data_IF_346429273403
#
_entry.id   IF_346429273403
#
_cell.length_a   1.000
_cell.length_b   1.000
_cell.length_c   1.000
_cell.angle_alpha   90.00
_cell.angle_beta   90.00
_cell.angle_gamma   90.00
#
_symmetry.space_group_name_H-M   'P 1'
#
loop_
_entity.id
_entity.type
_entity.pdbx_description
1 polymer ?
#
# COMPACT_ATOMS: atom_id res chain seq x y z
N UNK A 1 -4.79 9.09 3.24
CA UNK A 1 -3.69 8.08 4.17
C UNK A 1 -4.51 7.62 5.75
N UNK A 2 -5.53 8.76 6.17
CA UNK A 2 -6.46 8.03 7.04
C UNK A 2 -7.00 6.82 6.79
N UNK A 3 -7.86 6.81 5.39
CA UNK A 3 -8.71 5.87 5.31
C UNK A 3 -7.74 4.44 5.23
N UNK A 4 -6.60 4.40 4.86
CA UNK A 4 -5.58 2.98 4.79
C UNK A 4 -5.32 2.31 5.95
N UNK A 5 -4.88 3.41 6.94
CA UNK A 5 -4.67 3.05 8.40
C UNK A 5 -6.00 2.48 8.94
N UNK A 6 -7.06 3.06 8.81
CA UNK A 6 -8.39 2.84 9.66
C UNK A 6 -8.85 0.90 9.13
N UNK A 7 -8.37 1.01 7.39
CA UNK A 7 -8.54 -0.31 7.13
C UNK A 7 -7.26 -1.37 7.48
N UNK A 8 -6.39 -0.94 7.52
CA UNK A 8 -4.90 -1.59 7.67
C UNK A 8 -3.88 -0.68 8.49
N UNK A 9 -3.88 -1.06 9.30
CA UNK A 9 -2.84 -0.12 10.28
C UNK A 9 -1.39 -0.59 10.25
N UNK A 10 -1.40 -1.74 9.43
CA UNK A 10 0.08 -2.34 9.08
C UNK A 10 0.72 -2.24 7.16
N UNK A 11 -0.85 -1.49 7.14
CA UNK A 11 -0.92 -1.70 5.24
C UNK A 11 0.18 -0.26 5.44
N UNK A 12 1.45 -0.96 4.55
CA UNK A 12 2.61 0.56 3.62
C UNK A 12 2.88 0.30 2.34
N UNK A 13 3.94 0.41 1.97
CA UNK A 13 4.33 0.83 0.41
C UNK A 13 3.98 -0.83 -0.12
N UNK A 14 3.69 -0.89 -1.30
CA UNK A 14 3.52 -1.62 -2.38
C UNK A 14 2.61 -2.90 -1.24
N UNK A 15 1.77 -2.70 -0.80
CA UNK A 15 0.71 -3.31 -0.08
C UNK A 15 -0.74 -3.86 -0.95
N UNK A 16 -1.56 -4.00 -0.39
CA UNK A 16 -2.61 -4.43 -1.54
C UNK A 16 -3.38 -2.88 -1.45
N UNK A 17 -3.08 -1.68 -0.91
CA UNK A 17 -3.49 -0.45 -1.36
C UNK A 17 -3.24 0.22 -2.79
N UNK A 18 -1.93 -0.93 -2.86
CA UNK A 18 -1.84 -0.32 -4.96
C UNK A 18 -2.39 -1.45 -5.60
N UNK A 19 -3.14 -2.48 -4.98
CA UNK A 19 -3.33 -3.77 -5.63
C UNK A 19 -4.71 -3.67 -6.13
N UNK A 20 -5.48 -2.43 -6.74
CA UNK A 20 -6.67 -1.84 -7.53
C UNK A 20 -7.27 -3.14 -8.75
N UNK A 21 -8.49 -3.63 -8.86
CA UNK A 21 -8.79 -4.83 -9.15
C UNK A 21 -8.56 -5.11 -10.65
N UNK A 22 -8.21 -3.26 -11.20
CA UNK A 22 -7.58 -2.79 -12.63
C UNK A 22 -6.11 -3.09 -12.89
N UNK A 23 -5.33 -2.81 -11.42
CA UNK A 23 -3.81 -2.96 -11.56
C UNK A 23 -3.65 -4.27 -11.25
N UNK A 24 -4.16 -5.11 -11.29
CA UNK A 24 -3.66 -6.85 -10.52
C UNK A 24 -3.21 -7.36 -11.81
N UNK A 25 -1.91 -7.75 -11.28
CA UNK A 25 -1.09 -8.91 -12.32
C UNK A 25 -1.72 -10.25 -12.03
N UNK A 26 -2.20 -10.80 -13.19
CA UNK A 26 -3.14 -12.47 -13.40
C UNK A 26 -1.85 -13.57 -12.93
N UNK A 27 -0.70 -13.13 -12.98
CA UNK A 27 0.68 -14.29 -12.52
C UNK A 27 0.98 -14.78 -11.63
N UNK A 28 0.27 -14.65 -10.39
CA UNK A 28 0.50 -15.27 -9.56
C UNK A 28 -0.62 -14.50 -8.34
N UNK A 29 -1.11 -15.71 -7.47
CA UNK A 29 -1.89 -14.96 -6.35
C UNK A 29 -1.05 -14.48 -5.26
N UNK A 30 -1.03 -13.35 -4.89
CA UNK A 30 -0.05 -13.16 -3.66
C UNK A 30 -0.36 -13.90 -2.56
N UNK A 31 0.86 -13.55 -1.91
CA UNK A 31 0.61 -14.41 -0.39
C UNK A 31 -0.48 -14.00 0.03
N UNK A 32 -1.09 -14.70 0.75
CA UNK A 32 -2.19 -14.85 1.78
C UNK A 32 -1.77 -14.31 3.00
N UNK A 33 0.12 -14.13 3.84
CA UNK A 33 0.46 -14.35 4.65
C UNK A 33 0.80 -12.36 4.49
N UNK A 34 0.38 -11.55 5.44
CA UNK A 34 0.85 -10.17 5.58
C UNK A 34 2.09 -10.18 5.79
N UNK A 35 2.97 -9.02 4.92
CA UNK A 35 4.64 -8.96 4.95
C UNK A 35 4.61 -7.91 6.08
N UNK A 36 5.72 -8.26 7.08
CA UNK A 36 6.07 -7.69 8.82
C UNK A 36 6.47 -6.26 8.61
N UNK A 37 6.13 -5.57 8.81
CA UNK A 37 6.55 -4.22 8.61
C UNK A 37 7.93 -3.75 8.74
N UNK A 38 8.32 -3.15 7.72
CA UNK A 38 10.01 -2.93 7.56
C UNK A 38 10.15 -1.54 8.20
N UNK A 39 11.21 -1.90 8.73
CA UNK A 39 12.28 -0.91 9.83
C UNK A 39 13.17 -0.67 9.24
N UNK A 40 12.35 0.86 8.38
CA UNK A 40 12.72 2.17 7.55
C UNK A 40 14.34 2.69 8.24
N UNK A 41 14.54 2.66 9.33
CA UNK A 41 15.91 3.16 9.82
C UNK A 41 16.77 2.57 9.21
N UNK A 42 16.77 1.27 9.66
CA UNK A 42 17.95 -0.18 9.73
C UNK A 42 17.79 -0.21 7.95
N UNK A 43 16.77 0.09 7.18
CA UNK A 43 17.08 -0.07 5.78
C UNK A 43 18.26 1.11 5.16
N UNK A 44 17.49 2.40 5.78
CA UNK A 44 18.31 3.76 5.22
C UNK A 44 19.75 3.34 5.19
N UNK A 45 20.21 2.57 5.67
CA UNK A 45 22.01 2.08 6.16
C UNK A 45 22.05 0.94 5.33
N UNK A 46 21.15 0.64 4.60
CA UNK A 46 21.31 -0.90 3.51
C UNK A 46 22.07 -0.57 2.05
N UNK A 47 22.79 -1.21 1.64
CA UNK A 47 23.32 -0.90 -0.04
C UNK A 47 22.16 -1.26 -0.54
N UNK A 48 21.95 -0.87 -1.83
CA UNK A 48 20.97 -1.29 -2.89
C UNK A 48 20.34 -2.69 -3.00
N UNK A 49 21.69 -3.21 -2.62
CA UNK A 49 21.12 -5.09 -3.04
C UNK A 49 20.96 -5.74 -1.76
N UNK A 50 21.18 -5.28 -0.46
CA UNK A 50 21.02 -5.41 0.50
C UNK A 50 19.23 -5.14 0.79
N UNK A 51 18.72 -3.67 0.41
CA UNK A 51 17.71 -3.70 0.58
C UNK A 51 16.05 -4.71 -0.45
N UNK A 52 17.08 -4.88 -1.69
CA UNK A 52 16.25 -5.95 -2.40
C UNK A 52 15.94 -7.48 -1.77
N UNK A 53 17.33 -7.70 -0.75
CA UNK A 53 17.42 -8.98 -0.10
C UNK A 53 16.55 -8.76 1.19
N UNK A 54 16.02 -7.71 1.48
CA UNK A 54 15.15 -7.64 2.82
C UNK A 54 14.17 -7.51 2.75
N UNK A 55 13.43 -6.47 1.69
CA UNK A 55 12.04 -6.82 1.25
C UNK A 55 11.41 -7.92 0.32
N UNK A 56 12.21 -8.49 -0.18
CA UNK A 56 11.77 -9.65 -1.34
C UNK A 56 11.14 -9.32 -1.98
N UNK A 57 10.02 -9.15 -1.59
CA UNK A 57 8.32 -8.71 -2.83
C UNK A 57 8.30 -7.04 -3.05
N UNK A 58 9.18 -6.28 -1.96
CA UNK A 58 9.31 -5.01 -2.07
C UNK A 58 7.85 -4.82 -1.36
N UNK A 59 6.68 -5.41 -0.55
CA UNK A 59 5.79 -4.85 0.25
C UNK A 59 6.55 -4.57 1.32
N UNK A 60 6.01 -3.39 2.56
CA UNK A 60 6.79 -3.14 3.48
C UNK A 60 5.91 -3.29 4.50
N UNK A 61 4.43 -3.95 4.39
CA UNK A 61 3.55 -3.89 5.54
C UNK A 61 2.12 -4.95 5.59
N UNK A 62 2.41 -5.13 5.88
CA UNK A 62 0.34 -5.79 5.86
C UNK A 62 0.45 -6.37 4.37
N UNK A 63 -1.55 -7.62 4.38
CA UNK A 63 -1.61 -8.10 2.82
C UNK A 63 -1.25 -7.33 1.64
N UNK A 64 -0.92 -8.42 0.42
CA UNK A 64 -0.34 -8.19 -0.38
C UNK A 64 -1.90 -8.15 -1.65
N UNK A 65 -3.21 -8.38 -1.27
CA UNK A 65 -4.51 -8.02 -1.06
C UNK A 65 -5.47 -8.06 -0.36
N UNK A 66 -6.68 -7.36 -0.84
CA UNK A 66 -7.59 -7.18 -0.05
C UNK A 66 -8.99 -7.82 -0.78
N UNK A 67 -10.29 -7.22 0.34
CA UNK A 67 -11.60 -7.64 -1.30
C UNK A 67 -11.40 -6.39 -1.81
N UNK A 68 -12.13 -6.29 -2.79
CA UNK A 68 -12.39 -5.57 -3.43
C UNK A 68 -13.01 -4.08 -3.20
N UNK A 69 -13.99 -4.70 -2.41
CA UNK A 69 -14.55 -3.86 -1.79
C UNK A 69 -13.86 -2.17 -0.60
N UNK A 70 -12.84 -3.31 -0.02
CA UNK A 70 -11.96 -2.23 0.52
C UNK A 70 -10.88 -1.53 0.01
N UNK A 71 -10.61 -2.12 -1.18
CA UNK A 71 -9.66 -1.26 -2.03
C UNK A 71 -10.54 -0.57 -2.87
N UNK A 72 -12.07 -0.50 -3.27
CA UNK A 72 -12.42 0.69 -3.95
C UNK A 72 -13.14 1.46 -2.90
N UNK A 73 -13.52 1.27 -1.78
CA UNK A 73 -13.31 2.50 -1.00
C UNK A 73 -12.38 3.46 -0.77
N UNK A 74 -11.05 2.78 -0.61
CA UNK A 74 -9.93 3.52 -0.50
C UNK A 74 -9.75 4.61 -1.58
N UNK A 75 -10.40 3.65 -3.00
CA UNK A 75 -9.79 4.79 -3.79
C UNK A 75 -10.99 6.01 -3.84
N UNK A 76 -12.62 5.37 -3.82
CA UNK A 76 -13.10 6.87 -3.64
C UNK A 76 -12.95 7.70 -2.96
N UNK A 77 -12.68 7.66 -1.78
CA UNK A 77 -12.11 8.27 -0.47
C UNK A 77 -10.65 9.42 -1.11
N UNK A 78 -9.92 7.99 -1.66
CA UNK A 78 -8.79 9.61 -1.89
C UNK A 78 -9.40 10.27 -3.27
N UNK A 79 -10.14 9.75 -4.14
CA UNK A 79 -10.82 10.49 -5.59
C UNK A 79 -11.60 11.79 -4.67
N UNK A 80 -12.57 11.47 -3.84
CA UNK A 80 -13.31 12.41 -2.98
C UNK A 80 -12.14 13.60 -2.39
N UNK A 81 -11.01 13.31 -1.40
CA UNK A 81 -10.01 13.97 -0.83
C UNK A 81 -9.09 15.04 -1.86
N UNK A 82 -9.16 14.59 -2.85
CA UNK A 82 -7.79 14.79 -3.91
C UNK A 82 -9.13 15.91 -4.35
N UNK A 83 -10.36 16.04 -4.91
CA UNK A 83 -11.26 17.06 -5.49
C UNK A 83 -11.25 17.97 -4.83
N UNK A 84 -11.27 17.54 -3.46
CA UNK A 84 -12.10 19.00 -2.00
C UNK A 84 -11.05 19.60 -2.00
N UNK A 85 -9.20 19.16 -2.03
CA UNK A 85 -8.23 19.84 -2.17
C UNK A 85 -8.62 20.54 -3.54
N UNK A 86 -8.75 20.45 -4.77
CA UNK A 86 -8.73 21.19 -5.95
C UNK A 86 -9.53 22.27 -6.63
N UNK A 87 -10.51 21.61 -6.03
CA UNK A 87 -12.19 22.46 -6.34
C UNK A 87 -12.06 23.61 -4.73
N UNK A 88 -11.47 23.57 -4.09
CA UNK A 88 -11.52 24.19 -2.97
C UNK A 88 -10.76 25.07 -3.08
N UNK A 89 -10.64 26.89 -2.02
CA UNK A 89 -9.84 27.60 -2.12
C UNK A 89 -8.42 26.90 -1.78
N UNK A 90 -7.81 26.84 -2.24
CA UNK A 90 -6.06 26.99 -2.37
C UNK A 90 -5.43 27.89 -1.68
N UNK A 91 -4.91 27.56 -0.38
CA UNK A 91 -4.45 28.12 1.21
C UNK A 91 -3.89 27.19 1.81
#
# INVERSE_FOLDING_TARGET
VEKLVEIDAAGSHASWAENFPWTRVSESEPSAEPSPLVDRVRMASMTPREVRAYLGSGNMGGRAQRPDEEVLTLWATGVEETREQLEGPWG
#
